data_IF_071805073734
#
_entry.id   IF_071805073734
#
_cell.length_a   1.000
_cell.length_b   1.000
_cell.length_c   1.000
_cell.angle_alpha   90.00
_cell.angle_beta   90.00
_cell.angle_gamma   90.00
#
_symmetry.space_group_name_H-M   'P 1'
#
loop_
_entity.id
_entity.type
_entity.pdbx_description
1 polymer ?
#
# COMPACT_ATOMS: atom_id res chain seq x y z
N UNK A 1 -16.24 -66.14 0.08
CA UNK A 1 -17.16 -65.16 -0.42
C UNK A 1 -16.36 -63.56 -0.69
N UNK A 2 -16.18 -63.72 -1.58
CA UNK A 2 -14.82 -62.36 -2.27
C UNK A 2 -16.22 -61.70 -3.11
N UNK A 3 -16.58 -61.05 -3.09
CA UNK A 3 -17.68 -59.63 -3.86
C UNK A 3 -16.45 -58.95 -4.55
N UNK A 4 -16.35 -59.79 -6.01
CA UNK A 4 -15.64 -58.66 -7.06
C UNK A 4 -16.37 -57.46 -7.96
N UNK A 5 -16.02 -56.61 -7.43
CA UNK A 5 -16.93 -55.20 -7.57
C UNK A 5 -16.22 -54.52 -9.26
N UNK A 6 -17.06 -55.49 -10.48
CA UNK A 6 -16.53 -54.40 -11.79
C UNK A 6 -17.08 -53.16 -12.24
N UNK A 7 -15.89 -52.16 -12.31
CA UNK A 7 -16.73 -50.93 -12.63
C UNK A 7 -16.65 -50.77 -14.25
N UNK A 8 -17.56 -50.58 -14.83
CA UNK A 8 -17.38 -50.44 -16.45
C UNK A 8 -17.23 -49.20 -16.65
N UNK A 9 -16.33 -48.53 -17.00
CA UNK A 9 -15.87 -47.12 -17.48
C UNK A 9 -16.15 -47.28 -19.13
N UNK A 10 -16.97 -46.44 -19.62
CA UNK A 10 -17.25 -46.34 -21.02
C UNK A 10 -16.81 -44.98 -21.11
N UNK A 11 -15.66 -44.81 -22.24
CA UNK A 11 -14.57 -43.48 -22.86
C UNK A 11 -15.52 -43.25 -24.16
N UNK A 12 -16.41 -42.38 -24.33
CA UNK A 12 -16.59 -41.88 -25.40
C UNK A 12 -15.76 -41.19 -26.18
N UNK A 13 -14.62 -41.79 -26.91
CA UNK A 13 -13.91 -40.83 -28.20
C UNK A 13 -15.12 -40.41 -29.16
N UNK A 14 -14.85 -39.49 -29.23
CA UNK A 14 -15.38 -37.92 -30.31
C UNK A 14 -14.04 -37.57 -31.15
N UNK A 15 -13.90 -38.06 -32.24
CA UNK A 15 -13.10 -37.70 -33.00
C UNK A 15 -13.17 -36.51 -33.76
N UNK A 16 -12.02 -35.21 -33.65
CA UNK A 16 -11.61 -34.28 -33.42
C UNK A 16 -11.38 -34.00 -35.35
N UNK A 17 -12.23 -34.15 -36.06
CA UNK A 17 -11.34 -33.75 -37.65
C UNK A 17 -10.48 -32.24 -37.72
N UNK A 18 -9.33 -31.60 -38.10
CA UNK A 18 -8.79 -30.98 -38.31
C UNK A 18 -9.62 -30.14 -39.62
N UNK A 19 -9.67 -29.05 -39.26
CA UNK A 19 -9.69 -28.09 -40.32
C UNK A 19 -9.41 -26.49 -39.55
N UNK A 20 -8.55 -26.08 -39.83
CA UNK A 20 -7.80 -24.55 -39.97
C UNK A 20 -8.91 -23.61 -40.50
N UNK A 21 -8.99 -22.62 -39.11
CA UNK A 21 -8.93 -21.07 -39.59
C UNK A 21 -8.81 -20.33 -38.40
N UNK A 22 -7.49 -19.55 -38.32
CA UNK A 22 -7.32 -18.40 -36.86
C UNK A 22 -8.34 -17.39 -37.06
N UNK A 23 -9.67 -16.96 -36.24
CA UNK A 23 -10.16 -16.10 -35.84
C UNK A 23 -10.58 -16.40 -34.24
N UNK A 24 -10.31 -14.81 -33.82
CA UNK A 24 -9.90 -14.50 -32.61
C UNK A 24 -11.22 -14.17 -31.99
N UNK A 25 -12.75 -14.76 -31.58
CA UNK A 25 -13.80 -14.19 -31.36
C UNK A 25 -13.81 -14.24 -29.80
N UNK A 26 -14.00 -13.30 -29.57
CA UNK A 26 -14.24 -13.08 -28.11
C UNK A 26 -15.41 -13.80 -27.33
N UNK A 27 -15.03 -14.67 -26.38
CA UNK A 27 -15.99 -15.72 -25.80
C UNK A 27 -17.62 -14.61 -25.65
N UNK A 28 -18.60 -14.72 -26.01
CA UNK A 28 -19.32 -14.21 -26.00
C UNK A 28 -20.27 -14.73 -24.35
N UNK A 29 -20.54 -13.95 -23.75
CA UNK A 29 -20.98 -14.52 -22.53
C UNK A 29 -22.55 -15.29 -22.50
N UNK A 30 -22.59 -16.66 -22.04
CA UNK A 30 -23.45 -17.60 -22.40
C UNK A 30 -24.69 -18.07 -21.19
N UNK A 31 -24.90 -16.43 -20.12
CA UNK A 31 -26.27 -16.35 -19.78
C UNK A 31 -26.70 -15.23 -20.16
N UNK A 32 -27.82 -15.33 -20.75
CA UNK A 32 -28.75 -14.25 -20.45
C UNK A 32 -29.06 -13.39 -18.82
N UNK A 33 -28.70 -11.80 -18.33
CA UNK A 33 -28.94 -11.49 -17.52
C UNK A 33 -30.40 -12.31 -16.72
N UNK A 34 -30.42 -12.52 -16.12
CA UNK A 34 -31.42 -12.82 -14.82
C UNK A 34 -31.76 -11.40 -14.79
N UNK A 35 -33.50 -11.32 -14.78
CA UNK A 35 -34.10 -10.03 -14.55
C UNK A 35 -34.01 -10.41 -12.45
N UNK A 36 -33.35 -9.40 -11.94
CA UNK A 36 -33.61 -9.09 -10.78
C UNK A 36 -32.31 -8.64 -9.90
N UNK A 37 -32.04 -7.14 -10.44
CA UNK A 37 -31.98 -6.22 -9.11
C UNK A 37 -32.35 -4.91 -9.49
N UNK A 38 -33.47 -4.43 -9.77
CA UNK A 38 -33.56 -2.83 -10.30
C UNK A 38 -33.46 -2.08 -8.87
N UNK A 39 -32.80 -2.55 -8.17
CA UNK A 39 -32.75 -1.60 -6.72
C UNK A 39 -30.92 -1.18 -6.46
N UNK A 40 -30.66 -0.01 -6.31
CA UNK A 40 -29.41 0.41 -5.80
C UNK A 40 -29.11 -0.70 -4.71
N UNK A 41 -27.63 -0.11 -4.40
CA UNK A 41 -26.74 -0.38 -3.45
C UNK A 41 -27.41 0.39 -2.29
N UNK A 42 -26.89 -0.57 -0.94
CA UNK A 42 -27.04 0.50 0.58
C UNK A 42 -25.35 1.15 0.68
N UNK A 43 -24.82 1.82 0.63
CA UNK A 43 -24.14 3.14 0.62
C UNK A 43 -23.71 3.97 1.97
N UNK A 44 -22.60 3.81 2.74
CA UNK A 44 -22.15 4.08 4.01
C UNK A 44 -21.25 4.87 3.58
N UNK A 45 -20.68 5.79 3.50
CA UNK A 45 -19.41 6.99 4.01
C UNK A 45 -19.03 7.23 5.57
N UNK A 46 -18.16 7.28 6.29
CA UNK A 46 -17.95 7.29 6.95
C UNK A 46 -16.59 7.97 7.42
N UNK A 47 -15.90 9.08 8.17
CA UNK A 47 -15.03 9.61 8.37
C UNK A 47 -14.58 9.78 9.89
N UNK A 48 -13.07 9.40 10.22
CA UNK A 48 -13.20 9.60 12.24
C UNK A 48 -11.17 9.95 11.91
N UNK A 49 -11.06 10.53 12.95
CA UNK A 49 -9.88 11.23 13.71
C UNK A 49 -9.27 9.58 13.64
N UNK A 50 -7.94 9.79 13.03
CA UNK A 50 -7.37 8.32 13.70
C UNK A 50 -5.69 8.86 13.72
N UNK A 51 -5.40 10.19 14.36
CA UNK A 51 -4.03 10.92 14.44
C UNK A 51 -3.75 10.25 16.23
N UNK A 52 -2.75 10.05 16.28
CA UNK A 52 -1.99 9.04 17.38
C UNK A 52 -1.01 10.88 17.93
N UNK A 53 -0.57 10.30 18.84
CA UNK A 53 0.50 11.17 19.23
C UNK A 53 1.19 11.93 18.74
N UNK A 54 1.41 13.29 18.52
CA UNK A 54 2.30 14.29 17.43
C UNK A 54 4.12 14.47 18.43
N UNK A 55 3.88 14.86 19.43
CA UNK A 55 4.80 14.92 20.02
C UNK A 55 5.77 13.72 20.53
N UNK A 56 7.38 13.78 20.39
CA UNK A 56 8.52 13.06 21.02
C UNK A 56 8.26 11.01 20.42
N UNK A 57 7.24 11.32 19.09
CA UNK A 57 7.01 10.18 18.69
C UNK A 57 8.10 10.45 17.02
N UNK A 58 8.00 8.54 16.83
CA UNK A 58 9.08 8.45 15.64
C UNK A 58 8.04 8.45 14.72
N UNK A 59 8.47 9.15 13.60
CA UNK A 59 7.50 8.77 12.63
C UNK A 59 7.99 7.88 11.57
N UNK A 60 6.79 7.34 10.85
CA UNK A 60 6.29 5.62 10.10
C UNK A 60 7.05 6.30 8.67
N UNK A 61 8.12 5.62 8.23
CA UNK A 61 7.72 5.67 6.65
C UNK A 61 9.38 5.14 6.37
N UNK A 62 10.29 6.63 6.52
CA UNK A 62 11.63 6.71 6.38
C UNK A 62 12.75 6.00 7.06
N UNK A 63 12.23 5.11 7.78
CA UNK A 63 13.31 4.26 9.04
C UNK A 63 14.55 5.55 9.32
N UNK A 64 13.94 6.44 9.61
CA UNK A 64 15.11 7.28 10.38
C UNK A 64 15.38 7.91 11.45
N UNK A 65 15.87 7.13 12.73
CA UNK A 65 15.83 7.33 14.12
C UNK A 65 15.83 8.66 14.55
N UNK A 66 16.61 9.49 13.78
CA UNK A 66 16.49 11.00 14.18
C UNK A 66 14.78 11.99 13.88
N UNK A 67 14.26 11.62 13.21
CA UNK A 67 13.05 11.65 12.73
C UNK A 67 12.10 11.44 13.70
N UNK A 68 11.51 12.07 14.68
CA UNK A 68 10.50 12.04 16.00
C UNK A 68 10.30 13.65 15.85
N UNK A 69 8.60 13.13 15.69
CA UNK A 69 7.56 14.39 15.26
C UNK A 69 7.61 15.28 16.50
N UNK A 70 7.45 16.44 16.66
CA UNK A 70 7.19 17.52 17.19
C UNK A 70 6.14 18.40 16.95
N UNK A 71 5.19 18.02 16.34
CA UNK A 71 3.68 18.44 16.18
C UNK A 71 2.73 18.56 15.11
N UNK A 72 2.35 19.46 14.87
CA UNK A 72 1.44 18.59 13.67
C UNK A 72 1.04 19.25 12.91
N UNK A 73 0.67 19.26 11.42
CA UNK A 73 0.77 20.18 10.09
C UNK A 73 -0.91 19.85 9.91
N UNK A 74 -1.49 18.72 9.63
CA UNK A 74 -2.82 18.10 9.49
C UNK A 74 -3.14 16.41 10.02
N UNK A 75 -4.28 16.53 10.29
CA UNK A 75 -5.08 15.53 11.01
C UNK A 75 -5.06 14.31 10.26
N UNK A 76 -4.71 13.09 10.57
CA UNK A 76 -4.75 12.07 9.97
C UNK A 76 -6.11 11.18 10.31
N UNK A 77 -7.18 11.06 8.94
CA UNK A 77 -8.38 10.43 9.17
C UNK A 77 -8.12 8.77 8.54
N UNK A 78 -9.33 8.22 9.19
CA UNK A 78 -9.80 6.64 8.76
C UNK A 78 -11.01 6.89 7.66
N UNK A 79 -11.25 6.82 7.05
CA UNK A 79 -12.08 6.84 5.76
C UNK A 79 -12.76 5.25 5.56
N UNK A 80 -13.90 5.18 5.65
CA UNK A 80 -14.50 4.00 5.63
C UNK A 80 -15.64 4.03 4.46
N UNK A 81 -15.94 3.58 3.92
CA UNK A 81 -17.02 3.32 2.85
C UNK A 81 -17.61 1.68 2.99
N UNK A 82 -18.91 1.63 3.00
CA UNK A 82 -19.85 0.33 2.74
C UNK A 82 -20.48 0.10 1.63
N UNK A 83 -20.41 -1.14 0.97
CA UNK A 83 -21.18 -1.15 -0.12
C UNK A 83 -22.29 -2.36 0.21
N UNK A 84 -23.70 -2.20 0.55
CA UNK A 84 -24.26 -3.65 1.34
C UNK A 84 -25.34 -3.73 -0.53
N UNK A 85 -25.72 -5.07 -0.58
CA UNK A 85 -27.02 -5.60 -1.51
C UNK A 85 -28.26 -4.87 -0.98
N UNK A 86 -28.89 -4.85 -1.91
CA UNK A 86 -30.09 -4.26 -1.10
C UNK A 86 -31.04 -4.61 -0.54
N UNK A 87 -30.91 -5.70 -0.13
CA UNK A 87 -31.57 -6.53 1.52
C UNK A 87 -30.75 -6.67 2.45
N UNK A 88 -29.23 -6.05 2.51
CA UNK A 88 -28.72 -6.05 3.40
C UNK A 88 -27.67 -7.60 3.74
N UNK A 89 -28.03 -8.19 2.69
CA UNK A 89 -27.03 -9.83 3.04
C UNK A 89 -26.06 -10.09 2.76
N UNK A 90 -25.56 -9.35 1.97
CA UNK A 90 -23.71 -9.31 1.92
C UNK A 90 -23.44 -7.68 1.76
N UNK A 91 -21.94 -7.50 2.48
CA UNK A 91 -21.05 -6.21 2.84
C UNK A 91 -20.23 -6.47 2.53
N UNK A 92 -19.62 -5.60 1.98
CA UNK A 92 -18.01 -4.82 1.64
C UNK A 92 -17.71 -3.60 2.48
N UNK A 93 -16.58 -3.85 3.08
CA UNK A 93 -16.18 -2.37 3.61
C UNK A 93 -14.80 -2.17 3.16
N UNK A 94 -14.54 -1.17 2.44
CA UNK A 94 -12.93 -0.69 2.09
C UNK A 94 -12.91 0.60 3.52
N UNK A 95 -11.65 0.46 3.48
CA UNK A 95 -10.98 2.06 4.44
C UNK A 95 -9.84 2.07 4.18
N UNK A 96 -9.12 3.48 3.89
CA UNK A 96 -8.67 3.87 3.97
C UNK A 96 -7.99 4.90 4.63
N UNK A 97 -6.70 4.54 5.24
CA UNK A 97 -6.21 4.86 6.38
C UNK A 97 -5.25 6.27 6.38
N UNK A 98 -5.02 7.09 6.73
CA UNK A 98 -3.89 8.29 6.89
C UNK A 98 -3.08 8.14 7.68
N UNK A 99 -2.22 6.73 7.00
CA UNK A 99 -1.05 6.03 7.93
C UNK A 99 0.31 5.23 6.66
N UNK A 100 0.95 5.06 7.30
CA UNK A 100 2.35 4.46 6.32
C UNK A 100 1.66 3.17 5.88
N UNK A 101 1.67 2.20 7.02
CA UNK A 101 1.07 0.96 6.55
C UNK A 101 0.47 0.21 7.33
N UNK A 102 -0.61 -0.32 6.96
CA UNK A 102 -1.62 -1.14 7.85
C UNK A 102 -0.93 -2.42 8.38
N UNK A 103 -1.10 -2.35 9.87
CA UNK A 103 0.00 -3.77 10.53
C UNK A 103 -0.97 -4.82 10.69
N UNK A 104 -0.25 -6.28 10.55
CA UNK A 104 -1.28 -7.29 10.90
C UNK A 104 -1.78 -7.27 12.40
N UNK A 105 -1.44 -6.64 13.62
CA UNK A 105 -1.43 -6.03 14.86
C UNK A 105 -2.80 -5.67 15.10
N UNK A 106 -2.63 -4.54 13.75
CA UNK A 106 -3.83 -3.32 14.04
C UNK A 106 -4.70 -3.72 13.19
N UNK A 107 -4.69 -4.68 12.18
CA UNK A 107 -6.07 -5.64 11.52
C UNK A 107 -6.48 -6.49 12.32
N UNK A 108 -5.41 -7.51 12.87
CA UNK A 108 -6.46 -7.67 14.26
C UNK A 108 -6.89 -7.50 14.82
N UNK A 109 -6.73 -6.40 15.46
CA UNK A 109 -7.33 -5.52 16.75
C UNK A 109 -8.53 -4.89 16.55
N UNK A 110 -8.55 -4.54 15.24
CA UNK A 110 -9.90 -3.71 14.32
C UNK A 110 -10.93 -5.27 14.70
N UNK A 111 -10.91 -5.81 13.62
CA UNK A 111 -11.32 -6.99 13.30
C UNK A 111 -12.19 -7.50 15.00
N UNK A 112 -11.29 -7.99 15.61
CA UNK A 112 -11.83 -8.30 16.98
C UNK A 112 -12.96 -7.09 17.83
N UNK A 113 -12.97 -5.82 17.93
CA UNK A 113 -13.78 -4.74 17.87
C UNK A 113 -14.52 -4.69 17.32
N UNK A 114 -15.04 -4.77 15.88
CA UNK A 114 -15.81 -5.09 14.83
C UNK A 114 -16.64 -6.31 15.34
N UNK A 115 -16.01 -7.59 15.20
CA UNK A 115 -16.71 -8.71 15.73
C UNK A 115 -17.67 -8.51 16.92
N UNK A 116 -17.06 -8.32 18.29
CA UNK A 116 -17.13 -7.53 19.69
C UNK A 116 -18.99 -6.72 19.64
N UNK A 117 -19.03 -5.86 18.22
CA UNK A 117 -19.60 -4.81 18.18
C UNK A 117 -20.50 -5.16 17.05
N UNK A 118 -20.58 -5.77 16.29
CA UNK A 118 -21.35 -6.31 15.10
C UNK A 118 -21.76 -7.78 14.70
N UNK A 119 -21.15 -8.87 15.42
CA UNK A 119 -20.74 -10.20 15.30
C UNK A 119 -20.14 -10.96 14.27
N UNK A 120 -20.79 -11.44 13.26
CA UNK A 120 -20.48 -11.77 12.14
C UNK A 120 -20.51 -11.00 10.92
N UNK A 121 -20.83 -9.37 10.84
CA UNK A 121 -21.47 -8.74 9.60
C UNK A 121 -20.40 -8.23 9.35
N UNK A 122 -19.43 -8.16 10.08
CA UNK A 122 -17.68 -7.59 9.53
C UNK A 122 -16.17 -8.42 10.17
N UNK A 123 -16.14 -8.95 9.01
CA UNK A 123 -15.18 -10.12 8.80
C UNK A 123 -14.03 -10.00 8.29
N UNK A 124 -13.21 -10.84 8.16
CA UNK A 124 -12.11 -11.02 7.77
C UNK A 124 -12.01 -10.87 6.00
N UNK A 125 -13.36 -11.50 5.33
CA UNK A 125 -13.14 -11.40 3.96
C UNK A 125 -13.78 -10.49 3.51
N UNK A 126 -14.43 -9.63 3.95
CA UNK A 126 -15.39 -8.27 3.63
C UNK A 126 -14.86 -7.36 4.04
N UNK A 127 -13.80 -6.93 5.13
CA UNK A 127 -12.84 -5.68 5.65
C UNK A 127 -11.86 -5.58 4.94
N UNK A 128 -11.65 -4.62 4.17
CA UNK A 128 -10.25 -4.14 3.48
C UNK A 128 -9.54 -2.87 4.76
N UNK A 129 -8.58 -3.30 5.43
CA UNK A 129 -8.26 -1.90 5.86
C UNK A 129 -6.68 -1.65 4.91
N UNK A 130 -6.73 -0.22 4.30
CA UNK A 130 -5.40 0.06 3.09
C UNK A 130 -5.32 1.31 4.12
N UNK A 131 -4.11 1.85 3.88
CA UNK A 131 -2.72 2.68 4.40
C UNK A 131 -2.87 3.51 2.93
N UNK A 132 -2.90 4.71 3.42
CA UNK A 132 -2.11 5.64 1.94
C UNK A 132 -0.83 5.67 1.55
N UNK A 133 -0.10 5.74 2.38
CA UNK A 133 1.30 5.22 2.87
C UNK A 133 2.29 6.43 2.93
N UNK A 134 1.21 7.17 3.99
CA UNK A 134 2.38 8.48 4.48
C UNK A 134 3.22 8.24 5.06
N UNK A 135 4.33 9.21 5.22
CA UNK A 135 5.72 8.99 5.67
C UNK A 135 5.83 9.77 6.96
N UNK A 136 4.67 10.13 7.17
CA UNK A 136 4.29 11.50 8.17
C UNK A 136 3.27 11.39 9.16
N UNK A 137 2.73 10.09 9.32
CA UNK A 137 2.51 9.61 10.83
C UNK A 137 2.89 8.69 11.79
N UNK A 138 2.55 8.59 12.77
CA UNK A 138 3.31 8.49 14.00
C UNK A 138 3.33 7.00 14.34
N UNK A 139 4.59 6.25 14.48
CA UNK A 139 5.31 4.92 14.39
C UNK A 139 4.22 4.38 15.58
N UNK A 140 5.08 3.09 16.14
CA UNK A 140 4.78 2.39 17.08
C UNK A 140 3.70 1.36 16.72
N UNK A 141 3.20 0.77 15.67
CA UNK A 141 1.74 -0.05 16.17
C UNK A 141 1.42 -1.58 15.27
N UNK A 142 3.26 -1.91 15.31
CA UNK A 142 3.56 -3.04 14.58
C UNK A 142 3.46 -4.30 15.77
N UNK A 143 3.89 -5.56 15.50
CA UNK A 143 4.18 -6.52 16.29
C UNK A 143 5.40 -7.51 15.88
N UNK A 144 6.00 -6.83 14.78
CA UNK A 144 7.36 -7.74 14.03
C UNK A 144 8.02 -6.81 14.67
N UNK A 145 9.00 -7.26 14.89
CA UNK A 145 10.86 -6.74 15.94
C UNK A 145 11.31 -5.71 14.60
N UNK A 146 11.31 -6.18 13.37
CA UNK A 146 11.70 -5.32 12.10
C UNK A 146 11.25 -3.94 12.30
N UNK A 147 9.72 -3.73 12.68
CA UNK A 147 8.95 -2.33 12.68
C UNK A 147 9.67 -1.66 13.94
N UNK A 148 9.93 -2.41 14.87
CA UNK A 148 10.21 -1.80 16.23
C UNK A 148 11.38 -1.14 16.26
N UNK A 149 12.72 -1.42 15.35
CA UNK A 149 13.87 -0.84 15.29
C UNK A 149 13.67 0.55 15.25
N UNK A 150 12.90 1.42 14.42
CA UNK A 150 13.08 2.72 14.24
C UNK A 150 11.91 3.14 14.89
N UNK A 151 10.68 2.70 15.64
CA UNK A 151 9.64 2.90 16.18
C UNK A 151 9.87 3.10 17.81
N UNK A 152 10.96 2.43 17.89
CA UNK A 152 11.26 2.15 19.61
C UNK A 152 10.13 1.08 20.58
N UNK A 153 9.89 0.49 19.88
CA UNK A 153 8.90 -0.63 19.78
C UNK A 153 7.50 -0.41 19.77
N UNK A 154 6.29 -1.00 20.75
CA UNK A 154 5.14 -0.42 20.68
C UNK A 154 4.74 0.59 21.29
N UNK A 155 3.96 1.62 20.54
CA UNK A 155 3.83 2.60 21.31
C UNK A 155 2.18 2.68 21.47
N UNK A 156 1.46 1.67 22.43
CA UNK A 156 0.08 1.94 22.66
C UNK A 156 -0.83 3.03 22.29
N UNK A 157 -0.62 4.34 22.23
CA UNK A 157 -1.15 5.41 22.65
C UNK A 157 -1.58 5.26 20.52
N UNK A 158 -0.52 5.22 20.09
CA UNK A 158 -0.63 5.51 18.89
C UNK A 158 -1.54 4.31 18.14
N UNK A 159 -1.49 2.94 18.44
CA UNK A 159 -2.26 2.08 18.03
C UNK A 159 -3.69 2.27 18.40
N UNK A 160 -4.01 2.38 19.68
CA UNK A 160 -5.23 2.72 20.01
C UNK A 160 -6.13 3.79 19.25
N UNK A 161 -5.60 4.42 18.99
CA UNK A 161 -5.82 5.79 18.53
C UNK A 161 -5.89 5.50 16.77
N UNK A 162 -5.48 4.92 16.31
CA UNK A 162 -5.99 4.27 15.13
C UNK A 162 -6.93 3.25 14.79
N UNK A 163 -7.10 1.62 15.78
CA UNK A 163 -7.92 1.29 16.17
C UNK A 163 -9.06 1.87 16.34
N UNK A 164 -9.05 2.91 17.38
CA UNK A 164 -10.34 4.20 16.90
C UNK A 164 -10.48 4.64 16.76
N UNK A 165 -9.73 5.22 15.69
CA UNK A 165 -10.26 5.71 14.58
C UNK A 165 -10.99 5.09 13.16
N UNK A 166 -10.45 3.88 13.07
CA UNK A 166 -11.19 2.48 11.88
C UNK A 166 -12.51 2.43 12.77
N UNK A 167 -12.62 2.45 13.88
CA UNK A 167 -14.04 1.17 14.18
C UNK A 167 -14.94 2.63 14.21
N UNK A 168 -14.59 3.76 14.76
CA UNK A 168 -15.05 4.82 14.51
C UNK A 168 -15.71 5.13 12.89
N UNK A 169 -14.65 5.01 12.32
CA UNK A 169 -14.94 5.65 10.97
C UNK A 169 -16.33 4.43 10.64
N UNK A 170 -16.02 3.44 10.51
CA UNK A 170 -16.67 2.09 10.15
C UNK A 170 -18.18 1.84 10.63
N UNK A 171 -18.28 2.84 12.20
CA UNK A 171 -19.39 3.29 12.86
C UNK A 171 -20.25 4.13 12.15
N UNK A 172 -19.60 4.96 12.28
CA UNK A 172 -20.30 6.21 10.81
C UNK A 172 -20.74 5.97 9.79
N UNK A 173 -20.27 5.10 9.25
CA UNK A 173 -20.46 4.93 7.72
C UNK A 173 -21.40 3.86 7.73
N UNK A 174 -21.83 2.91 8.75
CA UNK A 174 -22.74 1.77 9.04
C UNK A 174 -24.00 2.77 9.30
N UNK A 175 -23.77 3.53 10.11
CA UNK A 175 -25.40 4.93 10.86
C UNK A 175 -25.60 4.94 9.99
N UNK A 176 -24.71 5.32 8.51
CA UNK A 176 -24.95 6.15 7.73
C UNK A 176 -25.67 5.19 6.01
N UNK A 177 -26.00 4.53 6.02
CA UNK A 177 -26.29 3.46 5.25
C UNK A 177 -27.66 4.44 4.44
N UNK A 178 -27.39 4.54 3.13
CA UNK A 178 -28.59 4.98 2.23
C UNK A 178 -28.59 4.15 1.11
N UNK A 179 -29.76 4.37 0.45
CA UNK A 179 -29.63 3.56 -0.79
C UNK A 179 -29.94 4.32 -1.94
N UNK A 180 -28.67 4.05 -2.97
CA UNK A 180 -27.51 4.96 -3.80
C UNK A 180 -27.37 4.32 -4.76
N UNK A 181 -26.37 4.97 -5.96
CA UNK A 181 -25.91 4.37 -6.86
C UNK A 181 -24.04 4.54 -6.77
N UNK A 182 -23.56 3.64 -7.35
CA UNK A 182 -22.20 3.36 -7.84
C UNK A 182 -21.82 3.57 -9.11
N UNK A 183 -20.54 4.95 -9.56
CA UNK A 183 -20.16 5.31 -10.48
C UNK A 183 -18.64 5.26 -10.48
N UNK A 184 -18.42 4.32 -11.90
CA UNK A 184 -16.60 4.30 -11.79
C UNK A 184 -15.92 5.21 -13.24
N UNK A 185 -15.42 6.18 -12.96
CA UNK A 185 -14.40 6.48 -13.78
C UNK A 185 -12.72 6.60 -13.53
N UNK A 186 -11.83 6.53 -15.19
CA UNK A 186 -11.07 6.79 -14.94
C UNK A 186 -10.32 8.03 -15.89
N UNK A 187 -9.34 7.84 -15.92
CA UNK A 187 -8.30 9.31 -16.55
C UNK A 187 -6.73 9.52 -16.30
N UNK A 188 -6.30 9.95 -16.46
CA UNK A 188 -4.60 10.59 -16.93
C UNK A 188 -4.42 11.34 -15.89
N UNK A 189 -3.63 11.38 -14.53
CA UNK A 189 -3.03 12.33 -13.97
C UNK A 189 -1.59 12.54 -14.43
N UNK A 190 -1.64 13.49 -14.69
CA UNK A 190 -0.10 14.02 -15.24
C UNK A 190 0.56 14.87 -14.68
N UNK A 191 2.09 15.14 -14.28
CA UNK A 191 3.27 15.62 -14.17
C UNK A 191 3.35 15.63 -12.34
N UNK A 192 2.75 14.52 -11.77
CA UNK A 192 2.65 14.26 -10.50
C UNK A 192 3.37 12.77 -10.40
N UNK A 193 3.98 12.33 -11.10
CA UNK A 193 5.28 11.07 -10.48
C UNK A 193 6.08 10.94 -11.22
N UNK A 194 6.91 10.32 -10.79
CA UNK A 194 8.46 9.48 -11.92
C UNK A 194 8.74 8.27 -11.27
N UNK A 195 9.31 7.07 -11.78
CA UNK A 195 9.76 6.09 -12.12
C UNK A 195 11.27 6.00 -10.61
N UNK A 196 11.32 5.88 -9.17
CA UNK A 196 12.61 6.07 -8.90
C UNK A 196 13.60 4.89 -8.87
N UNK A 197 13.10 4.13 -9.87
CA UNK A 197 13.88 3.01 -10.23
C UNK A 197 13.83 1.70 -11.67
N UNK A 198 13.89 3.24 -12.42
CA UNK A 198 13.64 3.09 -13.85
C UNK A 198 14.36 2.25 -14.92
N UNK A 199 16.03 1.84 -14.37
CA UNK A 199 16.59 0.91 -14.43
C UNK A 199 16.47 -0.51 -14.46
N UNK A 200 15.73 -0.59 -13.48
CA UNK A 200 14.99 -2.02 -13.07
C UNK A 200 14.08 -2.28 -13.67
N UNK A 201 12.73 -1.24 -14.07
CA UNK A 201 11.78 -1.08 -15.27
C UNK A 201 12.17 -1.72 -16.56
N UNK A 202 13.48 -1.16 -16.85
CA UNK A 202 13.98 -1.48 -17.79
C UNK A 202 14.32 -2.91 -18.06
N UNK A 203 14.61 -3.95 -17.01
CA UNK A 203 14.67 -4.93 -17.13
C UNK A 203 13.32 -5.64 -17.21
N UNK A 204 12.28 -5.64 -17.72
CA UNK A 204 11.02 -6.15 -17.59
C UNK A 204 10.71 -6.19 -19.29
N UNK A 205 10.73 -7.85 -20.11
CA UNK A 205 10.52 -8.31 -21.46
C UNK A 205 9.79 -7.07 -22.34
N UNK A 206 10.58 -6.87 -23.43
CA UNK A 206 10.45 -5.87 -24.34
C UNK A 206 9.23 -5.71 -24.76
N UNK A 207 8.75 -7.01 -25.32
CA UNK A 207 7.33 -6.93 -25.48
C UNK A 207 6.57 -6.53 -24.85
N UNK A 208 6.56 -6.56 -23.15
CA UNK A 208 5.72 -6.50 -22.25
C UNK A 208 5.13 -4.69 -22.21
N UNK A 209 6.69 -4.21 -21.85
CA UNK A 209 6.82 -2.79 -21.85
C UNK A 209 6.41 -2.20 -23.09
N UNK A 210 6.21 -2.55 -24.34
CA UNK A 210 5.89 -1.93 -25.31
C UNK A 210 3.98 -1.72 -25.67
N UNK A 211 3.60 -2.28 -24.37
CA UNK A 211 2.19 -2.11 -24.34
C UNK A 211 1.91 -1.02 -23.44
N UNK A 212 3.32 -0.22 -22.91
CA UNK A 212 2.71 0.92 -22.04
C UNK A 212 3.33 1.80 -22.47
N UNK A 213 2.58 3.24 -22.34
CA UNK A 213 3.15 4.44 -22.85
C UNK A 213 4.23 4.98 -21.65
N UNK A 214 4.43 4.62 -20.46
CA UNK A 214 5.09 4.87 -19.55
C UNK A 214 5.84 3.85 -18.97
N UNK A 215 6.71 4.11 -17.77
CA UNK A 215 6.63 3.66 -16.95
C UNK A 215 6.33 3.59 -14.84
N UNK A 216 5.45 4.12 -15.46
CA UNK A 216 4.70 4.56 -14.06
C UNK A 216 2.94 4.28 -14.89
N UNK A 217 1.94 3.71 -13.51
CA UNK A 217 0.58 3.74 -14.03
C UNK A 217 0.48 5.40 -13.88
N UNK A 218 -0.04 5.90 -14.75
CA UNK A 218 -0.83 7.13 -14.78
C UNK A 218 -2.17 7.37 -14.37
N UNK A 219 -2.71 6.49 -14.76
CA UNK A 219 -4.62 5.80 -14.40
C UNK A 219 -5.10 6.02 -13.42
N UNK A 220 -5.88 7.21 -13.26
CA UNK A 220 -6.20 7.58 -11.81
C UNK A 220 -7.59 6.67 -12.11
N UNK A 221 -8.29 5.79 -10.70
CA UNK A 221 -9.85 5.38 -11.05
C UNK A 221 -10.61 5.71 -9.86
N UNK A 222 -11.58 6.14 -9.92
CA UNK A 222 -12.16 6.92 -8.92
C UNK A 222 -13.69 5.83 -9.14
N UNK A 223 -14.16 5.80 -7.69
CA UNK A 223 -15.67 4.99 -7.16
C UNK A 223 -16.44 6.32 -6.75
N UNK A 224 -17.63 7.11 -7.72
CA UNK A 224 -18.17 8.09 -6.97
C UNK A 224 -19.46 7.08 -5.98
N UNK A 225 -19.65 7.87 -4.96
CA UNK A 225 -21.03 7.12 -4.70
C UNK A 225 -21.88 8.73 -3.95
N UNK A 226 -23.26 8.08 -4.60
CA UNK A 226 -24.30 9.11 -4.90
C UNK A 226 -25.29 8.47 -3.83
N UNK A 227 -26.43 9.06 -3.28
CA UNK A 227 -27.97 8.33 -2.63
C UNK A 227 -28.52 8.13 -3.88
N UNK A 228 -30.09 7.87 -3.92
CA UNK A 228 -31.26 8.16 -4.64
C UNK A 228 -31.63 9.43 -5.13
N UNK A 229 -31.59 9.81 -4.43
CA UNK A 229 -31.79 11.97 -4.71
C UNK A 229 -30.62 12.30 -5.50
N UNK A 230 -29.51 11.66 -5.74
CA UNK A 230 -27.92 12.23 -6.55
C UNK A 230 -27.20 13.17 -5.64
N UNK A 231 -27.51 13.13 -3.92
CA UNK A 231 -26.64 13.88 -3.51
C UNK A 231 -25.23 12.90 -3.01
N UNK A 232 -24.26 13.60 -3.27
CA UNK A 232 -22.56 13.10 -2.96
C UNK A 232 -22.69 12.70 -1.62
N UNK A 233 -22.29 10.98 -1.88
CA UNK A 233 -22.15 10.45 0.10
C UNK A 233 -20.33 10.81 -0.11
N UNK A 234 -19.76 9.95 -1.37
CA UNK A 234 -18.40 10.03 -1.40
C UNK A 234 -17.30 9.78 -2.26
N UNK A 235 -15.87 9.55 -2.28
CA UNK A 235 -15.28 9.11 -3.40
C UNK A 235 -14.11 8.20 -2.94
N UNK A 236 -13.90 7.52 -3.66
CA UNK A 236 -12.70 6.27 -3.65
C UNK A 236 -11.62 6.30 -4.51
N UNK A 237 -10.52 6.86 -4.62
CA UNK A 237 -9.60 7.18 -5.61
C UNK A 237 -8.59 6.80 -5.75
N UNK A 238 -8.01 5.47 -6.63
CA UNK A 238 -6.64 5.02 -6.56
C UNK A 238 -6.17 5.32 -7.43
N UNK A 239 -4.66 6.05 -7.05
CA UNK A 239 -3.55 6.45 -7.92
C UNK A 239 -2.40 5.99 -7.64
N UNK A 240 -1.16 5.73 -8.31
CA UNK A 240 0.09 4.76 -8.16
C UNK A 240 1.20 6.10 -7.70
N UNK A 241 0.94 6.76 -6.49
CA UNK A 241 2.51 7.20 -5.74
C UNK A 241 2.28 7.73 -4.38
N UNK A 242 3.85 7.48 -4.19
CA UNK A 242 4.20 7.65 -3.11
C UNK A 242 3.99 8.84 -2.17
N UNK A 243 2.88 8.80 -1.07
CA UNK A 243 3.01 10.25 -0.56
C UNK A 243 4.44 10.26 0.64
N UNK A 244 5.57 10.65 -0.31
CA UNK A 244 6.99 10.92 0.78
C UNK A 244 7.50 12.39 -0.31
N UNK A 245 6.28 13.82 -0.29
CA UNK A 245 6.42 14.72 -0.76
C UNK A 245 6.90 15.91 0.50
N UNK A 246 6.82 14.90 1.67
CA UNK A 246 7.06 15.70 3.03
C UNK A 246 8.17 14.71 3.28
N UNK A 247 9.63 15.25 3.17
CA UNK A 247 10.42 14.62 3.55
C UNK A 247 11.18 13.75 4.79
N UNK A 248 12.34 13.34 4.92
CA UNK A 248 12.42 13.08 6.11
C UNK A 248 13.56 13.80 7.07
N UNK A 249 12.98 14.93 6.88
CA UNK A 249 13.81 16.39 7.54
C UNK A 249 12.23 16.74 8.61
N UNK A 250 11.37 16.40 7.71
CA UNK A 250 9.66 16.78 8.47
C UNK A 250 9.87 16.56 9.44
N UNK A 251 9.18 17.26 10.65
CA UNK A 251 8.51 17.05 12.13
C UNK A 251 7.30 16.94 12.67
N UNK A 252 6.46 17.17 11.56
CA UNK A 252 5.25 17.85 11.88
C UNK A 252 4.55 16.44 11.04
N UNK A 253 3.21 15.53 12.36
CA UNK A 253 2.17 14.87 11.41
C UNK A 253 1.30 15.39 10.51
N UNK A 254 1.68 15.02 9.31
CA UNK A 254 0.36 14.91 8.45
C UNK A 254 0.21 13.89 7.70
N UNK A 255 -0.58 13.93 6.28
CA UNK A 255 -1.22 12.81 5.74
C UNK A 255 -0.50 13.46 4.03
N UNK A 256 0.58 13.75 4.20
CA UNK A 256 0.86 14.11 2.70
C UNK A 256 0.30 14.61 1.80
N UNK A 257 0.65 14.34 0.68
CA UNK A 257 0.48 14.27 -1.05
C UNK A 257 -1.26 14.27 -1.30
N UNK A 258 -1.47 12.69 -1.25
CA UNK A 258 -2.72 12.18 -1.08
C UNK A 258 -3.55 12.16 0.04
N UNK A 259 -3.24 12.89 1.42
CA UNK A 259 -3.99 13.90 2.03
C UNK A 259 -4.66 14.84 1.61
N UNK A 260 -3.44 15.92 1.67
CA UNK A 260 -3.85 16.74 1.18
C UNK A 260 -5.33 16.78 -0.22
N UNK A 261 -4.72 15.92 -1.07
CA UNK A 261 -5.97 15.83 -2.46
C UNK A 261 -7.50 15.40 -1.94
N UNK A 262 -7.54 14.63 -0.45
CA UNK A 262 -8.74 14.16 0.39
C UNK A 262 -9.39 15.52 0.91
N UNK A 263 -8.58 16.43 1.72
CA UNK A 263 -8.80 17.15 2.47
C UNK A 263 -9.43 18.69 1.40
N UNK A 264 -8.51 18.72 0.06
CA UNK A 264 -9.22 19.61 -0.71
C UNK A 264 -10.97 19.16 -1.32
N UNK A 265 -10.92 18.35 -1.74
CA UNK A 265 -11.85 17.11 -2.09
C UNK A 265 -13.16 17.20 -0.98
N UNK A 266 -12.86 16.96 0.24
CA UNK A 266 -13.77 17.06 1.16
C UNK A 266 -14.16 18.47 1.75
N UNK A 267 -13.20 19.84 1.31
CA UNK A 267 -14.00 20.99 1.51
C UNK A 267 -14.38 21.69 0.85
N UNK A 268 -14.32 21.36 -0.56
CA UNK A 268 -14.69 21.53 -1.77
C UNK A 268 -16.68 21.19 -1.45
N UNK A 269 -16.71 19.89 -1.21
CA UNK A 269 -17.68 19.32 -1.07
C UNK A 269 -18.64 19.37 0.48
N UNK A 270 -18.10 19.68 1.36
CA UNK A 270 -18.60 20.35 2.59
C UNK A 270 -18.69 21.60 3.10
N UNK A 271 -19.03 22.65 2.14
CA UNK A 271 -18.88 24.02 2.23
C UNK A 271 -19.25 24.78 3.33
N UNK A 272 -18.92 25.78 3.87
CA UNK A 272 -18.65 25.64 4.56
C UNK A 272 -18.58 25.28 6.64
N UNK A 273 -18.25 24.21 6.13
CA UNK A 273 -17.95 23.11 7.13
C UNK A 273 -16.32 23.30 7.51
N UNK A 274 -15.99 22.94 8.99
CA UNK A 274 -14.37 22.94 9.03
C UNK A 274 -13.98 21.37 8.47
N UNK A 275 -12.10 21.74 8.24
CA UNK A 275 -11.60 20.83 8.15
C UNK A 275 -11.76 19.92 8.72
N UNK A 276 -12.21 18.05 8.06
CA UNK A 276 -12.68 16.80 8.96
C UNK A 276 -14.14 17.04 9.28
N UNK A 277 -14.99 17.74 9.14
CA UNK A 277 -15.99 17.34 9.26
C UNK A 277 -17.02 17.70 7.79
N UNK A 278 -18.28 17.62 7.90
CA UNK A 278 -19.43 17.76 7.00
C UNK A 278 -19.41 16.09 6.47
N UNK A 279 -20.47 15.87 6.08
CA UNK A 279 -21.19 14.48 5.73
C UNK A 279 -20.15 13.51 4.08
N UNK A 280 -19.25 14.30 3.31
CA UNK A 280 -19.11 13.96 2.03
C UNK A 280 -17.76 13.54 2.35
N UNK A 281 -17.35 12.33 2.07
CA UNK A 281 -15.65 11.98 2.59
C UNK A 281 -15.07 11.11 1.22
N UNK A 282 -13.93 11.90 1.02
CA UNK A 282 -13.14 11.46 0.02
C UNK A 282 -11.99 10.82 0.32
N UNK A 283 -11.61 9.59 -0.39
CA UNK A 283 -10.65 8.89 0.28
C UNK A 283 -9.75 8.45 -1.22
N UNK A 284 -8.30 9.35 -1.19
CA UNK A 284 -7.67 8.53 -1.88
C UNK A 284 -6.23 7.68 -1.46
N UNK A 285 -6.96 6.49 -2.01
CA UNK A 285 -6.43 5.40 -1.18
C UNK A 285 -4.55 4.96 -2.53
N UNK A 286 -3.84 4.17 -1.77
CA UNK A 286 -2.93 3.28 -2.38
C UNK A 286 -3.16 2.52 -3.67
N UNK A 287 -2.38 2.43 -4.67
CA UNK A 287 -2.08 1.89 -5.59
C UNK A 287 -0.90 0.63 -5.65
N UNK A 288 -0.51 0.11 -6.57
CA UNK A 288 0.70 -0.01 -6.73
C UNK A 288 2.02 0.92 -6.96
N UNK A 289 2.41 1.73 -5.72
CA UNK A 289 2.61 2.71 -5.85
C UNK A 289 4.73 2.87 -5.59
N UNK A 290 5.02 1.12 -5.45
CA UNK A 290 6.18 0.30 -5.24
C UNK A 290 7.61 1.55 -5.47
N UNK A 291 7.66 1.62 -7.19
CA UNK A 291 8.62 2.44 -7.81
C UNK A 291 7.91 3.68 -8.38
N UNK A 292 7.27 4.41 -7.54
CA UNK A 292 6.72 6.08 -7.92
C UNK A 292 7.03 6.66 -6.89
N UNK A 293 7.50 7.62 -7.47
CA UNK A 293 8.01 8.97 -6.23
C UNK A 293 7.39 9.86 -6.86
N UNK A 294 6.61 11.15 -5.85
CA UNK A 294 6.33 12.90 -5.98
C UNK A 294 7.21 13.19 -6.88
N UNK A 295 8.44 13.29 -6.68
CA UNK A 295 9.51 13.82 -6.40
C UNK A 295 10.01 14.13 -7.80
N UNK A 296 9.01 14.90 -8.89
CA UNK A 296 8.87 14.90 -10.32
C UNK A 296 10.03 15.98 -10.77
N UNK A 297 11.13 16.69 -9.81
CA UNK A 297 12.49 17.03 -10.45
C UNK A 297 13.38 16.01 -10.76
N UNK A 298 12.83 15.02 -10.82
CA UNK A 298 14.29 13.85 -10.78
C UNK A 298 15.36 14.09 -9.19
N UNK A 299 16.64 12.74 -9.72
CA UNK A 299 17.51 12.66 -8.43
C UNK A 299 18.93 13.64 -8.88
N UNK A 300 18.86 14.37 -8.14
CA UNK A 300 20.37 15.39 -8.34
C UNK A 300 21.67 15.41 -7.17
N UNK A 301 22.43 15.54 -7.22
CA UNK A 301 23.55 15.58 -6.21
C UNK A 301 23.02 16.60 -5.20
N UNK A 302 23.05 16.70 -3.90
CA UNK A 302 22.04 18.07 -3.41
C UNK A 302 23.78 19.21 -3.13
N UNK A 303 25.01 18.44 -3.43
CA UNK A 303 26.08 19.52 -3.17
C UNK A 303 26.51 20.02 -4.60
N UNK A 304 26.16 18.94 -5.43
CA UNK A 304 27.08 19.73 -6.91
C UNK A 304 25.76 20.04 -7.92
N UNK A 305 24.62 19.67 -7.69
CA UNK A 305 23.73 20.00 -8.60
C UNK A 305 23.26 19.03 -9.61
N UNK A 306 24.07 17.72 -10.34
CA UNK A 306 24.75 17.26 -11.02
C UNK A 306 23.38 16.26 -10.96
N UNK A 307 22.94 15.77 -11.92
CA UNK A 307 22.15 14.48 -11.95
C UNK A 307 23.19 13.16 -11.46
N UNK A 308 22.20 12.54 -10.33
CA UNK A 308 22.25 11.26 -10.17
C UNK A 308 21.37 10.13 -10.57
N UNK A 309 20.69 10.08 -11.66
CA UNK A 309 19.82 9.56 -12.16
C UNK A 309 20.90 8.08 -13.16
N UNK A 310 21.46 7.83 -11.64
CA UNK A 310 21.70 6.48 -12.49
C UNK A 310 21.27 4.81 -11.90
N UNK A 311 22.17 3.62 -12.07
CA UNK A 311 21.75 2.06 -11.58
C UNK A 311 21.57 2.22 -10.29
N UNK A 312 22.47 3.03 -9.61
CA UNK A 312 23.20 2.81 -8.09
C UNK A 312 22.58 4.01 -7.26
N UNK A 313 21.93 5.19 -7.76
CA UNK A 313 21.24 6.66 -7.40
C UNK A 313 22.59 6.75 -6.64
N UNK A 314 23.78 7.08 -6.68
CA UNK A 314 24.86 7.55 -6.10
C UNK A 314 25.59 8.99 -7.13
N UNK A 315 26.50 9.66 -6.27
CA UNK A 315 26.91 10.83 -6.97
C UNK A 315 28.69 10.59 -6.44
N UNK A 316 29.31 11.27 -7.56
CA UNK A 316 31.04 10.94 -7.64
C UNK A 316 31.47 11.63 -6.16
N UNK A 317 30.77 12.79 -6.27
CA UNK A 317 31.31 13.18 -4.51
C UNK A 317 29.91 13.07 -3.41
N UNK A 318 30.44 12.61 -2.86
CA UNK A 318 29.81 12.27 -0.89
C UNK A 318 28.37 11.05 -1.59
N UNK A 319 28.91 10.66 -2.61
CA UNK A 319 28.36 9.26 -2.39
C UNK A 319 26.70 8.98 -2.18
N UNK A 320 26.09 7.72 -1.93
CA UNK A 320 24.45 7.66 -2.00
C UNK A 320 23.84 8.83 -1.01
N UNK A 321 24.10 9.49 0.13
CA UNK A 321 23.54 10.40 1.28
C UNK A 321 23.47 11.46 0.45
N UNK A 322 23.51 11.87 -0.69
CA UNK A 322 23.96 13.53 -1.75
C UNK A 322 22.69 13.01 -2.49
N UNK A 323 23.29 11.93 -3.32
CA UNK A 323 21.77 11.69 -4.19
C UNK A 323 20.00 11.76 -3.79
N UNK A 324 19.51 12.91 -4.25
CA UNK A 324 18.07 12.79 -3.60
C UNK A 324 17.13 13.41 -4.72
N UNK A 325 16.20 13.00 -4.64
CA UNK A 325 14.65 13.51 -5.70
C UNK A 325 14.32 14.85 -4.90
N UNK A 326 13.63 15.86 -5.87
CA UNK A 326 12.67 17.13 -5.25
C UNK A 326 11.46 16.90 -6.20
N UNK A 327 10.47 17.43 -5.00
CA UNK A 327 9.77 18.10 -5.44
C UNK A 327 9.14 19.33 -6.79
N UNK A 328 8.08 19.34 -7.22
CA UNK A 328 7.80 20.52 -8.09
C UNK A 328 8.35 22.39 -7.38
N UNK A 329 7.45 22.02 -6.37
CA UNK A 329 7.23 23.33 -5.49
C UNK A 329 8.57 23.88 -5.18
N UNK A 330 8.87 25.18 -4.06
CA UNK A 330 9.88 25.75 -3.40
C UNK A 330 10.50 24.86 -2.32
N UNK A 331 9.47 24.80 -1.91
CA UNK A 331 9.98 23.66 -0.26
C UNK A 331 9.00 22.14 -0.34
N UNK A 332 8.76 21.51 0.68
CA UNK A 332 8.47 20.36 0.38
C UNK A 332 7.00 20.47 0.56
N UNK A 333 6.39 21.67 1.67
CA UNK A 333 5.26 21.61 1.79
C UNK A 333 4.41 22.56 0.13
N UNK A 334 5.05 23.05 -0.30
CA UNK A 334 4.88 23.25 -1.62
C UNK A 334 4.22 22.27 -2.50
N UNK A 335 5.67 21.44 -2.60
CA UNK A 335 6.03 20.30 -3.17
C UNK A 335 4.78 19.33 -2.88
N UNK A 336 4.23 19.12 -1.69
CA UNK A 336 3.32 18.05 -1.43
C UNK A 336 1.60 18.71 -1.85
N UNK A 337 1.81 20.10 -1.30
CA UNK A 337 0.56 20.82 -1.93
C UNK A 337 0.46 20.80 -3.22
N UNK A 338 1.21 21.07 -4.53
CA UNK A 338 1.49 20.77 -6.12
C UNK A 338 0.65 19.90 -6.56
N UNK A 339 1.77 18.74 -5.67
CA UNK A 339 1.38 17.70 -5.74
C UNK A 339 -0.03 16.78 -5.90
N UNK A 340 -0.37 17.01 -4.42
CA UNK A 340 -1.98 16.93 -3.91
C UNK A 340 -3.27 17.49 -5.04
N UNK A 341 -2.59 18.89 -5.49
CA UNK A 341 -3.66 19.56 -6.09
C UNK A 341 -3.67 19.04 -7.01
N UNK A 342 -2.73 18.35 -8.30
CA UNK A 342 -2.97 17.65 -9.69
C UNK A 342 -3.76 16.59 -9.13
N UNK A 343 -3.51 15.94 -8.55
CA UNK A 343 -4.32 14.55 -7.95
C UNK A 343 -5.48 14.61 -7.99
N UNK A 344 -6.22 15.48 -7.29
CA UNK A 344 -7.39 16.21 -6.87
C UNK A 344 -7.95 16.76 -7.91
N UNK A 345 -7.43 17.56 -8.60
CA UNK A 345 -8.14 18.34 -10.01
C UNK A 345 -8.58 17.02 -10.75
N UNK A 346 -7.18 16.04 -11.35
CA UNK A 346 -7.93 15.38 -11.65
C UNK A 346 -8.90 14.33 -10.91
N UNK A 347 -9.27 13.85 -10.14
CA UNK A 347 -9.90 13.30 -9.47
C UNK A 347 -11.69 14.27 -9.28
N UNK A 348 -11.36 15.26 -9.26
CA UNK A 348 -12.52 16.20 -9.82
C UNK A 348 -12.99 16.16 -10.77
N UNK A 349 -12.51 16.61 -12.05
CA UNK A 349 -13.04 15.91 -13.23
C UNK A 349 -13.60 14.79 -13.98
N UNK A 350 -12.88 13.63 -13.48
CA UNK A 350 -13.17 12.47 -13.40
C UNK A 350 -15.10 12.13 -12.55
N UNK A 351 -14.80 12.67 -11.14
CA UNK A 351 -16.21 12.55 -10.51
C UNK A 351 -16.91 13.87 -11.19
N UNK A 352 -17.03 14.39 -11.50
CA UNK A 352 -17.76 15.44 -12.59
C UNK A 352 -18.36 14.22 -13.18
N UNK A 353 -17.72 13.87 -14.39
CA UNK A 353 -18.26 13.39 -15.47
C UNK A 353 -18.31 11.98 -15.31
N UNK A 354 -18.36 11.30 -14.36
CA UNK A 354 -18.58 9.48 -14.14
C UNK A 354 -20.44 9.26 -14.31
N UNK A 355 -19.89 8.46 -15.40
CA UNK A 355 -21.12 7.99 -16.21
C UNK A 355 -21.80 6.75 -16.13
N UNK A 356 -20.52 5.87 -15.87
CA UNK A 356 -20.90 4.55 -16.62
C UNK A 356 -20.66 3.83 -14.47
N UNK A 357 -22.27 3.08 -14.60
CA UNK A 357 -22.69 2.86 -13.22
C UNK A 357 -22.44 1.06 -13.16
N UNK A 358 -21.97 0.93 -11.60
CA UNK A 358 -21.87 -0.18 -11.61
C UNK A 358 -22.99 -1.04 -10.55
N UNK A 359 -23.00 -2.01 -11.55
CA UNK A 359 -24.21 -2.91 -10.93
C UNK A 359 -23.51 -4.50 -10.79
N UNK A 360 -24.57 -5.10 -10.16
CA UNK A 360 -23.99 -6.62 -10.06
C UNK A 360 -23.94 -7.43 -8.44
N UNK A 361 -23.55 -8.76 -8.06
CA UNK A 361 -23.76 -8.68 -7.24
C UNK A 361 -22.71 -8.33 -6.35
N UNK A 362 -22.60 -8.35 -4.92
CA UNK A 362 -21.34 -8.57 -3.97
C UNK A 362 -20.46 -9.78 -3.60
N UNK A 363 -19.35 -9.78 -3.56
CA UNK A 363 -18.80 -11.17 -3.38
C UNK A 363 -17.38 -10.49 -2.30
N UNK A 364 -16.59 -11.36 -1.87
CA UNK A 364 -15.74 -11.10 -0.89
C UNK A 364 -14.50 -12.71 -0.40
N UNK A 365 -13.81 -12.32 -0.80
CA UNK A 365 -12.51 -13.71 -0.15
C UNK A 365 -11.22 -13.34 -0.13
N UNK A 366 -11.26 -14.10 0.78
CA UNK A 366 -9.89 -14.40 2.10
C UNK A 366 -8.97 -15.01 2.62
N UNK A 367 -7.84 -15.26 2.04
CA UNK A 367 -7.27 -16.36 2.75
C UNK A 367 -6.35 -15.96 3.41
N UNK A 368 -5.91 -16.63 4.38
CA UNK A 368 -4.21 -16.52 5.26
C UNK A 368 -3.36 -17.52 4.34
N UNK A 369 -2.38 -17.13 3.74
CA UNK A 369 -0.85 -17.75 3.33
C UNK A 369 0.32 -17.43 4.03
N UNK A 370 0.77 -19.10 3.78
CA UNK A 370 2.22 -19.09 4.38
C UNK A 370 3.18 -18.60 3.43
N UNK A 371 3.54 -17.20 3.18
CA UNK A 371 4.29 -17.06 1.71
C UNK A 371 5.95 -17.53 2.21
N UNK A 372 6.33 -17.86 2.85
CA UNK A 372 7.34 -18.69 2.82
C UNK A 372 7.07 -20.21 2.60
N UNK A 373 5.91 -20.67 1.98
CA UNK A 373 6.09 -21.73 1.55
C UNK A 373 5.26 -21.97 0.53
N UNK A 374 5.21 -21.08 -0.74
CA UNK A 374 4.20 -20.92 -1.61
C UNK A 374 4.80 -21.66 -2.84
N UNK A 375 4.13 -22.31 -3.48
CA UNK A 375 5.11 -23.67 -4.42
C UNK A 375 3.89 -22.59 -5.74
N UNK A 376 5.32 -22.24 -6.78
CA UNK A 376 4.75 -21.33 -8.31
C UNK A 376 5.07 -21.98 -8.96
N UNK A 377 4.11 -22.66 -10.15
CA UNK A 377 4.12 -22.83 -11.43
C UNK A 377 4.37 -21.89 -12.59
N UNK A 378 5.99 -21.68 -13.14
CA UNK A 378 5.99 -20.87 -13.92
C UNK A 378 5.34 -20.82 -15.37
N UNK A 379 5.57 -22.78 -15.77
CA UNK A 379 4.84 -23.51 -16.74
C UNK A 379 4.90 -24.80 -16.42
N UNK A 380 4.27 -25.37 -17.44
CA UNK A 380 4.21 -26.69 -16.96
C UNK A 380 4.78 -27.93 -16.79
N UNK A 381 6.51 -27.31 -16.78
CA UNK A 381 7.53 -28.26 -16.73
C UNK A 381 8.28 -27.95 -15.30
N UNK A 382 8.04 -26.41 -14.91
CA UNK A 382 9.15 -25.74 -14.17
C UNK A 382 8.04 -24.44 -12.84
N UNK A 383 8.28 -25.67 -11.93
CA UNK A 383 7.70 -24.80 -10.22
C UNK A 383 8.88 -24.60 -9.58
N UNK A 384 9.10 -23.39 -9.04
CA UNK A 384 9.63 -22.66 -8.16
C UNK A 384 8.83 -22.57 -6.84
N UNK A 385 9.71 -22.26 -5.95
CA UNK A 385 8.91 -21.93 -4.20
C UNK A 385 9.61 -20.86 -3.80
N UNK A 386 8.60 -20.02 -3.22
CA UNK A 386 9.03 -19.11 -2.65
C UNK A 386 9.51 -18.85 -1.11
N UNK A 387 10.61 -17.84 -0.80
CA UNK A 387 11.77 -17.99 0.20
C UNK A 387 10.93 -17.24 1.44
N UNK A 388 11.99 -17.86 2.83
CA UNK A 388 11.46 -17.12 3.78
C UNK A 388 11.77 -15.85 3.58
N UNK A 389 11.09 -15.04 4.22
CA UNK A 389 11.21 -13.44 4.14
C UNK A 389 13.02 -13.14 4.45
N UNK A 390 13.73 -11.99 3.47
CA UNK A 390 15.17 -12.02 3.95
C UNK A 390 15.10 -10.25 3.27
N UNK A 391 16.03 -9.58 3.63
CA UNK A 391 16.23 -7.68 3.42
C UNK A 391 17.92 -8.07 2.29
N UNK A 392 17.81 -7.40 1.05
CA UNK A 392 18.77 -7.12 0.19
C UNK A 392 19.53 -6.24 1.09
N UNK A 393 21.05 -5.96 0.53
CA UNK A 393 21.91 -4.95 1.11
C UNK A 393 21.57 -4.01 0.54
N UNK A 394 20.92 -3.39 -0.33
CA UNK A 394 20.57 -2.33 -0.98
C UNK A 394 18.73 -1.61 -0.26
N UNK A 395 18.46 -2.85 0.71
CA UNK A 395 17.24 -2.05 1.83
C UNK A 395 18.16 -1.02 2.45
N UNK A 396 18.96 -0.76 2.96
CA UNK A 396 19.74 -0.18 3.87
C UNK A 396 20.00 1.08 2.91
N UNK A 397 20.23 1.16 1.66
CA UNK A 397 20.48 2.23 0.78
C UNK A 397 19.82 3.30 1.35
N UNK A 398 18.21 2.63 1.20
CA UNK A 398 17.06 3.81 0.95
C UNK A 398 16.50 4.30 -0.61
N UNK A 399 16.53 5.35 -0.98
CA UNK A 399 16.00 5.88 -2.27
C UNK A 399 16.04 7.08 -2.40
N UNK A 400 15.98 7.52 -3.72
CA UNK A 400 15.91 8.72 -3.76
C UNK A 400 15.11 9.93 -2.98
N UNK A 401 13.34 9.21 -2.22
CA UNK A 401 12.97 10.14 -1.58
C UNK A 401 13.20 9.99 -0.50
N UNK A 402 13.90 9.53 0.51
CA UNK A 402 14.89 8.78 1.50
C UNK A 402 16.39 8.37 1.65
N UNK A 403 17.44 8.53 1.99
CA UNK A 403 18.44 8.22 1.39
C UNK A 403 18.75 7.42 2.86
N UNK A 404 19.13 6.20 2.92
CA UNK A 404 19.36 5.61 3.81
C UNK A 404 20.88 5.45 4.43
N UNK A 405 20.87 4.87 5.65
CA UNK A 405 22.23 4.95 6.68
C UNK A 405 23.68 4.56 5.57
N UNK A 406 24.71 4.97 6.29
CA UNK A 406 26.24 3.96 6.25
C UNK A 406 25.96 3.68 4.59
N UNK A 407 25.77 4.66 3.73
CA UNK A 407 26.80 4.58 1.97
C UNK A 407 26.46 3.56 1.54
N UNK A 408 25.16 2.55 1.90
CA UNK A 408 24.87 1.32 1.03
C UNK A 408 24.69 1.86 -0.19
N UNK A 409 24.35 1.27 -1.49
CA UNK A 409 24.30 1.70 -2.89
C UNK A 409 22.81 0.49 -3.13
N UNK A 410 22.05 1.40 -4.11
CA UNK A 410 21.23 0.11 -4.83
C UNK A 410 21.98 -0.42 -5.90
N UNK A 411 20.73 -1.25 -5.89
CA UNK A 411 21.57 -2.44 -7.21
C UNK A 411 23.07 -3.34 -7.01
N UNK A 412 23.37 -2.97 -5.62
CA UNK A 412 24.17 -4.48 -5.38
C UNK A 412 23.91 -5.72 -5.48
N UNK A 413 24.49 -6.45 -6.72
CA UNK A 413 24.73 -7.46 -6.67
C UNK A 413 25.27 -8.48 -6.18
N UNK A 414 26.56 -8.14 -5.98
CA UNK A 414 28.15 -8.42 -5.39
C UNK A 414 27.52 -9.59 -4.23
N UNK A 415 27.98 -10.18 -4.01
CA UNK A 415 28.06 -11.56 -2.93
C UNK A 415 29.79 -11.32 -2.18
N UNK A 416 29.40 -10.68 -0.86
CA UNK A 416 30.98 -10.42 -0.39
C UNK A 416 31.65 -11.83 0.04
N UNK A 417 32.71 -11.73 -0.79
CA UNK A 417 33.74 -12.71 0.27
C UNK A 417 34.32 -12.56 1.07
N UNK A 418 33.57 -12.75 2.49
CA UNK A 418 33.65 -12.64 3.65
C UNK A 418 34.60 -13.93 4.20
N UNK A 419 35.69 -13.82 4.82
CA UNK A 419 36.54 -15.36 5.25
C UNK A 419 35.71 -15.71 6.30
N UNK A 420 34.56 -15.26 6.56
CA UNK A 420 33.89 -16.04 8.01
C UNK A 420 32.82 -16.31 7.72
N UNK A 421 32.14 -16.95 6.29
CA UNK A 421 30.63 -17.50 5.74
C UNK A 421 30.83 -18.70 5.78
N UNK A 422 30.65 -19.77 6.87
CA UNK A 422 30.84 -20.84 7.02
C UNK A 422 29.55 -21.56 6.52
N UNK A 423 28.98 -22.57 5.90
CA UNK A 423 28.24 -23.01 4.94
C UNK A 423 27.16 -22.71 4.92
N UNK A 424 26.28 -21.64 4.37
CA UNK A 424 24.90 -20.61 5.07
C UNK A 424 23.87 -21.88 4.50
N UNK A 425 22.98 -21.83 5.65
CA UNK A 425 21.71 -23.07 4.96
C UNK A 425 21.05 -22.37 4.04
N UNK A 426 19.78 -23.76 3.62
CA UNK A 426 19.17 -23.63 2.26
C UNK A 426 18.66 -22.01 1.75
N UNK A 427 18.50 -21.56 2.74
CA UNK A 427 17.48 -19.81 2.71
C UNK A 427 18.86 -19.04 1.38
N UNK A 428 19.79 -18.82 1.34
CA UNK A 428 20.43 -18.10 0.04
C UNK A 428 20.45 -18.59 -0.65
N UNK A 429 19.93 -20.04 -1.16
CA UNK A 429 19.79 -20.43 -2.69
C UNK A 429 18.39 -20.10 -3.14
N UNK A 430 17.42 -19.46 -2.58
CA UNK A 430 15.97 -19.03 -2.72
C UNK A 430 16.40 -18.32 -3.14
N UNK A 431 16.92 -17.19 -3.06
CA UNK A 431 16.84 -15.63 -2.69
C UNK A 431 18.08 -15.27 -3.65
N UNK A 432 18.33 -15.82 -4.72
CA UNK A 432 19.57 -15.92 -5.54
C UNK A 432 19.54 -13.93 -5.96
N UNK A 433 20.40 -13.54 -6.13
CA UNK A 433 20.92 -12.29 -6.56
C UNK A 433 20.44 -11.30 -5.54
N UNK A 434 19.59 -11.69 -4.59
CA UNK A 434 19.62 -10.81 -2.87
C UNK A 434 20.37 -11.35 -2.01
N UNK A 435 21.79 -10.51 -1.92
CA UNK A 435 22.66 -10.69 -0.71
C UNK A 435 21.52 -10.07 0.84
N UNK A 436 21.34 -11.17 1.69
CA UNK A 436 21.00 -10.79 2.81
C UNK A 436 21.26 -10.03 3.55
N UNK A 437 21.25 -8.81 4.08
CA UNK A 437 21.94 -8.05 4.86
C UNK A 437 21.50 -8.39 6.69
N UNK A 438 20.22 -8.75 6.50
CA UNK A 438 19.63 -9.27 8.14
C UNK A 438 19.77 -10.54 8.97
N UNK A 439 20.13 -11.30 7.97
CA UNK A 439 20.98 -12.42 8.85
C UNK A 439 22.48 -12.86 9.08
N UNK A 440 22.95 -11.39 9.12
CA UNK A 440 24.27 -12.09 9.28
C UNK A 440 25.02 -11.08 10.00
N UNK A 441 24.39 -9.49 9.40
CA UNK A 441 25.41 -8.30 9.87
C UNK A 441 25.28 -7.32 10.99
N UNK A 442 23.43 -7.17 11.15
CA UNK A 442 23.20 -6.53 12.20
C UNK A 442 23.17 -7.40 13.57
N UNK A 443 23.24 -8.42 13.59
CA UNK A 443 23.57 -9.47 14.95
C UNK A 443 24.94 -9.25 15.14
N UNK A 444 26.10 -8.97 14.28
CA UNK A 444 27.53 -8.81 14.23
C UNK A 444 27.64 -7.23 15.01
N UNK A 445 27.04 -6.18 13.84
CA UNK A 445 27.08 -4.65 14.69
C UNK A 445 26.01 -4.65 16.29
N UNK A 446 25.11 -5.16 16.22
CA UNK A 446 24.93 -5.43 17.74
C UNK A 446 26.03 -5.84 19.05
N UNK A 447 26.92 -7.23 18.76
CA UNK A 447 27.71 -7.23 19.91
C UNK A 447 28.69 -6.34 20.17
N UNK A 448 29.06 -5.58 18.91
CA UNK A 448 29.83 -4.39 19.43
C UNK A 448 29.37 -2.70 19.71
N UNK A 449 28.03 -2.44 19.32
CA UNK A 449 27.68 -1.53 19.77
C UNK A 449 27.00 -1.53 21.75
N UNK A 450 26.91 -3.09 21.57
CA UNK A 450 26.72 -2.71 23.27
C UNK A 450 27.49 -3.32 24.01
N UNK A 451 29.19 -3.43 23.57
CA UNK A 451 29.68 -3.39 24.51
C UNK A 451 30.66 -1.92 25.44
N UNK A 452 29.91 -1.10 24.00
CA UNK A 452 30.65 0.51 24.02
C UNK A 452 29.98 1.44 25.29
N UNK A 453 28.58 0.73 25.96
CA UNK A 453 27.66 1.49 27.13
C UNK A 453 28.43 0.38 28.20
N UNK A 454 28.53 0.68 28.95
CA UNK A 454 28.73 0.26 30.44
C UNK A 454 27.60 1.13 31.12
N UNK A 455 26.78 0.61 31.28
CA UNK A 455 25.96 0.28 32.57
C UNK A 455 24.60 -0.59 32.59
N UNK A 456 24.18 -1.12 34.30
CA UNK A 456 23.54 -2.20 34.07
C UNK A 456 22.44 -2.33 33.79
N UNK A 457 21.87 -3.51 33.00
CA UNK A 457 20.24 -3.66 32.95
C UNK A 457 20.43 -5.42 32.80
N UNK A 458 19.72 -6.09 33.53
CA UNK A 458 19.89 -7.53 33.37
C UNK A 458 19.79 -8.43 32.38
N UNK A 459 20.27 -9.76 32.17
CA UNK A 459 20.05 -10.94 31.38
C UNK A 459 18.64 -10.90 30.96
N UNK A 460 18.40 -11.05 29.57
CA UNK A 460 17.31 -12.10 28.94
C UNK A 460 17.90 -12.91 28.03
N UNK A 461 18.09 -13.94 28.07
CA UNK A 461 18.65 -15.30 27.55
C UNK A 461 17.39 -15.76 26.87
N UNK A 462 17.49 -15.66 25.20
CA UNK A 462 16.83 -16.38 24.58
C UNK A 462 17.13 -17.28 24.00
N UNK A 463 16.68 -18.71 24.71
CA UNK A 463 16.50 -19.50 23.82
C UNK A 463 15.43 -20.23 22.71
N UNK A 464 15.78 -20.51 22.00
CA UNK A 464 15.39 -20.68 20.60
C UNK A 464 14.17 -22.42 20.69
N UNK A 465 12.80 -22.01 20.51
CA UNK A 465 12.05 -22.71 20.20
C UNK A 465 10.91 -22.11 19.25
#
# INVERSE_FOLDING_TARGET
MIAVTVALLVLHFLTQENSSSNDYDDPLPTQKPTNGVSGGYLLGAGRADCTGPVAEIPLMGYANPDQVGGGLLTRLYSRAFIVAEPNSSKRVVFVSIDIGMVSQRLRLEVLKKLKSKYGELYRQDNVILSGTHTHSGPGGYFQYTLFWFTSKGLIKPSLDAIVKGIVKSIDIAHQNLKRGRLFINRGTVENSQINRSPYSYLQNPAYEKSRYSSNTDKEMVILKMVDENGHDLGLISWFAVHPVSMNNTNRLVNSDNVGYASLLFEQEKNKGMLTGEGSFVAAFASSNLGDVSPNTKGPFCVNTGESCDNPQSTCPVGGVPMCMAMGPGTDMFDSTRIIGQNIYSKAKELYANASQEITGPLSSAHQWVNMSDVQVELNATHTVKTCKPALGYSFAAGTIDGVGAFNFTQGNLEKMESHHCQPLPRGVCCSRDKLSAVLTELSQILVKSFKENQCHVSYLLFFWH
#
